data_IF_014643806059
#
_entry.id   IF_014643806059
#
_cell.length_a   1.000
_cell.length_b   1.000
_cell.length_c   1.000
_cell.angle_alpha   90.00
_cell.angle_beta   90.00
_cell.angle_gamma   90.00
#
_symmetry.space_group_name_H-M   'P 1'
#
loop_
_entity.id
_entity.type
_entity.pdbx_description
1 polymer ?
#
# COMPACT_ATOMS: atom_id res chain seq x y z
N UNK A 1 -6.28 -6.53 10.49
CA UNK A 1 -7.49 -6.08 10.77
C UNK A 1 -8.26 -6.26 8.96
N UNK A 2 -8.65 -7.13 9.31
CA UNK A 2 -9.81 -7.69 7.99
C UNK A 2 -10.16 -6.39 7.19
N UNK A 3 -11.02 -5.35 8.02
CA UNK A 3 -11.39 -3.85 6.91
C UNK A 3 -10.41 -3.36 6.20
N UNK A 4 -9.34 -3.40 6.12
CA UNK A 4 -8.58 -2.78 4.95
C UNK A 4 -8.42 -3.36 4.01
N UNK A 5 -8.11 -4.95 4.11
CA UNK A 5 -8.11 -5.35 3.03
C UNK A 5 -9.26 -5.85 2.27
N UNK A 6 -10.50 -5.80 3.08
CA UNK A 6 -11.52 -5.91 2.16
C UNK A 6 -11.83 -4.53 1.51
N UNK A 7 -11.24 -3.26 2.23
CA UNK A 7 -11.07 -1.83 1.66
C UNK A 7 -10.51 -1.56 0.22
N UNK A 8 -9.40 -2.65 -0.03
CA UNK A 8 -8.22 -2.84 -0.76
C UNK A 8 -8.55 -3.66 -2.06
N UNK A 9 -9.06 -4.75 -1.91
CA UNK A 9 -10.09 -6.51 -2.45
C UNK A 9 -11.36 -5.27 -3.38
N UNK A 10 -12.34 -4.62 -2.60
CA UNK A 10 -12.86 -3.78 -3.44
C UNK A 10 -12.74 -2.67 -4.35
N UNK A 11 -11.69 -2.03 -4.11
CA UNK A 11 -10.83 -0.74 -4.88
C UNK A 11 -10.27 -1.55 -5.84
N UNK A 12 -9.76 -2.52 -5.86
CA UNK A 12 -9.70 -3.69 -6.92
C UNK A 12 -10.03 -3.99 -7.97
N UNK A 13 -11.72 -4.84 -7.58
CA UNK A 13 -12.63 -5.18 -8.04
C UNK A 13 -13.93 -3.96 -8.97
N UNK A 14 -13.37 -2.63 -8.46
CA UNK A 14 -13.92 -1.19 -9.26
C UNK A 14 -12.69 -0.76 -10.38
N UNK A 15 -11.32 -1.58 -10.35
CA UNK A 15 -10.47 -1.30 -11.15
C UNK A 15 -9.60 0.26 -11.20
N UNK A 16 -9.85 0.42 -9.94
CA UNK A 16 -9.86 2.04 -9.36
C UNK A 16 -8.33 1.44 -8.11
N UNK A 17 -7.88 0.62 -8.45
CA UNK A 17 -6.28 0.16 -7.52
C UNK A 17 -6.00 -0.95 -8.15
N UNK A 18 -4.60 -1.03 -8.91
CA UNK A 18 -3.95 -2.08 -9.54
C UNK A 18 -2.98 -2.69 -8.39
N UNK A 19 -3.14 -3.82 -7.87
CA UNK A 19 -2.17 -4.35 -7.05
C UNK A 19 -1.15 -5.49 -7.91
N UNK A 20 -0.54 -5.98 -6.76
CA UNK A 20 0.61 -7.12 -7.66
C UNK A 20 0.02 -8.28 -8.19
N UNK A 21 -0.06 -8.79 -9.41
CA UNK A 21 -0.55 -9.94 -9.94
C UNK A 21 0.35 -10.85 -9.73
N UNK A 22 -0.01 -12.22 -9.40
CA UNK A 22 0.72 -13.32 -9.38
C UNK A 22 0.63 -14.60 -10.84
N UNK A 23 1.51 -14.35 -11.21
CA UNK A 23 1.59 -15.53 -12.74
C UNK A 23 0.31 -14.94 -13.81
N UNK A 24 0.48 -15.43 -14.63
CA UNK A 24 -0.87 -15.10 -15.95
C UNK A 24 -1.99 -15.82 -15.29
N UNK A 25 -3.31 -14.86 -15.05
CA UNK A 25 -4.18 -15.34 -14.46
C UNK A 25 -4.85 -15.68 -13.21
N UNK A 26 -3.26 -15.40 -12.73
CA UNK A 26 -3.54 -15.29 -10.80
C UNK A 26 -4.03 -14.21 -10.08
N UNK A 27 -3.99 -14.58 -8.61
CA UNK A 27 -4.91 -13.67 -7.93
C UNK A 27 -4.07 -12.16 -8.41
N UNK A 28 -4.71 -11.50 -7.92
CA UNK A 28 -4.13 -10.00 -7.98
C UNK A 28 -3.80 -8.84 -6.07
N UNK A 29 -2.60 -8.99 -5.66
CA UNK A 29 -2.90 -9.11 -4.51
C UNK A 29 -2.42 -7.37 -4.20
N UNK A 30 -3.29 -6.72 -3.50
CA UNK A 30 -3.52 -5.13 -3.07
C UNK A 30 -2.82 -4.89 -1.57
N UNK A 31 -2.49 -6.18 -0.88
CA UNK A 31 -2.41 -5.92 0.99
C UNK A 31 -1.56 -7.07 1.32
N UNK A 32 -1.08 -7.15 2.22
CA UNK A 32 -0.35 -8.13 2.82
C UNK A 32 -0.50 -7.48 4.37
N UNK A 33 -0.77 -8.58 5.33
CA UNK A 33 -0.93 -7.82 6.62
C UNK A 33 -0.66 -8.87 7.91
N UNK A 34 0.36 -8.08 8.87
CA UNK A 34 1.20 -9.15 9.86
C UNK A 34 0.87 -8.51 11.45
N UNK A 35 0.11 -8.62 12.06
CA UNK A 35 -0.08 -8.28 13.39
C UNK A 35 -0.38 -6.74 13.29
N UNK A 36 0.63 -6.28 13.95
CA UNK A 36 0.35 -4.40 12.87
C UNK A 36 0.72 -3.52 12.40
N UNK A 37 1.51 -4.48 11.21
CA UNK A 37 2.34 -4.25 9.69
C UNK A 37 1.22 -4.35 8.69
N UNK A 38 0.97 -3.51 7.98
CA UNK A 38 0.05 -3.20 6.79
C UNK A 38 1.43 -3.25 5.48
N UNK A 39 1.55 -3.30 4.79
CA UNK A 39 2.06 -3.72 3.21
C UNK A 39 1.08 -3.51 2.12
N UNK A 40 0.80 -2.11 1.56
CA UNK A 40 0.38 -2.09 0.24
C UNK A 40 1.50 -2.48 -1.25
N UNK A 41 0.94 -3.46 -1.84
CA UNK A 41 1.42 -3.98 -3.02
C UNK A 41 0.72 -3.39 -4.34
N UNK A 42 1.35 -2.42 -4.71
CA UNK A 42 0.66 -1.31 -6.09
C UNK A 42 1.62 -1.01 -6.75
N UNK A 43 1.13 -1.05 -8.01
CA UNK A 43 1.91 -0.40 -9.42
C UNK A 43 2.09 1.24 -8.80
N UNK A 44 3.41 1.28 -9.23
CA UNK A 44 4.46 3.00 -8.98
C UNK A 44 3.47 4.33 -9.58
N UNK A 45 1.88 3.97 -9.67
CA UNK A 45 1.75 5.56 -10.54
C UNK A 45 0.90 6.13 -9.65
N UNK A 46 0.95 7.59 -9.79
CA UNK A 46 0.34 8.35 -8.85
C UNK A 46 -1.34 8.46 -8.65
N UNK A 47 -1.77 7.52 -9.59
CA UNK A 47 -3.67 7.01 -8.98
C UNK A 47 -3.30 6.05 -8.28
N UNK A 48 -2.61 4.83 -7.71
CA UNK A 48 -2.75 3.80 -6.83
C UNK A 48 -2.14 4.65 -5.72
N UNK A 49 -1.17 5.44 -5.60
CA UNK A 49 -0.87 5.78 -4.38
C UNK A 49 -1.51 6.89 -3.83
N UNK A 50 -2.51 7.98 -4.87
CA UNK A 50 -3.59 8.66 -3.67
C UNK A 50 -4.71 7.78 -3.81
N UNK A 51 -5.12 6.70 -4.31
CA UNK A 51 -5.77 5.62 -3.88
C UNK A 51 -6.15 4.65 -2.62
N UNK A 52 -4.35 4.09 -2.88
CA UNK A 52 -4.26 4.08 -1.05
C UNK A 52 -4.09 4.78 -0.04
N UNK A 53 -4.04 6.27 -0.19
CA UNK A 53 -3.75 7.08 0.94
C UNK A 53 -5.68 7.50 1.07
N UNK A 54 -6.01 7.19 0.45
CA UNK A 54 -7.76 7.96 0.31
C UNK A 54 -8.29 6.37 1.43
N UNK A 55 -8.04 5.17 1.50
CA UNK A 55 -8.03 3.66 1.53
C UNK A 55 -8.05 4.39 3.36
N UNK A 56 -6.52 4.74 3.48
CA UNK A 56 -6.04 4.99 4.91
C UNK A 56 -6.88 6.38 5.49
N UNK A 57 -6.87 7.40 5.03
CA UNK A 57 -8.24 8.05 5.30
C UNK A 57 -9.22 8.01 5.47
N UNK A 58 -9.80 7.10 5.01
CA UNK A 58 -11.32 6.68 4.88
C UNK A 58 -11.45 5.66 6.32
N UNK A 59 -10.31 4.18 6.39
CA UNK A 59 -10.34 3.97 7.25
C UNK A 59 -9.89 4.53 8.85
N UNK A 60 -9.01 5.71 8.91
CA UNK A 60 -9.19 6.74 10.24
C UNK A 60 -10.04 7.11 10.06
N UNK A 61 -11.10 7.30 9.68
CA UNK A 61 -12.17 8.43 9.40
C UNK A 61 -13.33 7.20 10.25
N UNK A 62 -13.40 5.90 9.96
CA UNK A 62 -14.30 5.26 10.16
C UNK A 62 -13.97 4.71 11.61
N UNK A 63 -12.63 4.12 11.83
CA UNK A 63 -12.46 3.24 13.16
C UNK A 63 -11.62 4.14 13.96
N UNK A 64 -11.81 5.56 13.95
CA UNK A 64 -10.62 6.33 15.29
C UNK A 64 -9.38 6.23 15.54
N UNK A 65 -8.95 5.27 14.87
CA UNK A 65 -7.27 5.07 14.53
C UNK A 65 -6.84 6.21 13.83
N UNK A 66 -5.45 6.66 14.19
CA UNK A 66 -4.66 7.54 13.32
C UNK A 66 -3.99 6.92 12.57
N UNK A 67 -4.06 6.60 11.19
CA UNK A 67 -3.15 5.99 10.07
C UNK A 67 -1.94 7.17 10.22
N UNK A 68 -0.47 6.75 11.05
CA UNK A 68 0.29 7.70 10.75
C UNK A 68 1.47 7.53 9.82
N UNK A 69 1.14 8.46 8.61
CA UNK A 69 1.95 8.13 7.68
C UNK A 69 3.08 8.59 7.30
N UNK A 70 3.72 9.02 8.64
CA UNK A 70 5.43 10.14 9.09
C UNK A 70 6.11 8.52 9.24
N UNK A 71 5.36 7.49 9.45
CA UNK A 71 5.88 6.10 10.01
C UNK A 71 5.95 5.40 8.91
N UNK A 72 4.96 5.80 7.74
CA UNK A 72 4.64 5.06 6.61
C UNK A 72 6.07 4.98 5.51
N UNK A 73 6.25 4.17 4.90
CA UNK A 73 7.66 4.34 3.99
C UNK A 73 6.78 3.47 2.66
N UNK A 74 7.41 4.35 1.46
CA UNK A 74 7.56 3.70 0.63
C UNK A 74 8.95 3.42 0.01
N UNK A 75 8.30 1.72 -0.70
CA UNK A 75 9.55 0.91 -1.38
C UNK A 75 9.73 0.75 -2.65
N UNK A 76 10.10 1.04 -3.17
CA UNK A 76 10.63 0.81 -4.91
C UNK A 76 11.26 -0.71 -4.98
N UNK A 77 10.61 -1.76 -5.85
CA UNK A 77 11.15 -2.87 -5.58
C UNK A 77 11.55 -3.27 -7.14
N UNK A 78 11.48 -2.16 -7.65
CA UNK A 78 11.56 -1.98 -9.39
C UNK A 78 12.39 -0.44 -9.87
N UNK A 79 13.23 -0.20 -10.48
CA UNK A 79 13.42 0.95 -10.70
C UNK A 79 12.27 1.53 -11.02
N UNK A 80 11.67 3.30 -10.59
CA UNK A 80 10.55 4.34 -10.78
C UNK A 80 11.56 5.44 -10.75
N UNK A 81 11.05 5.64 -11.92
CA UNK A 81 11.81 7.63 -12.01
C UNK A 81 11.30 8.56 -11.76
N UNK A 82 9.97 8.40 -11.17
CA UNK A 82 9.18 9.26 -10.37
C UNK A 82 8.95 9.48 -8.67
N UNK A 83 9.94 8.68 -8.22
CA UNK A 83 9.57 8.12 -6.87
C UNK A 83 9.96 9.64 -5.77
N UNK A 84 10.14 10.21 -6.02
CA UNK A 84 10.04 11.62 -5.24
C UNK A 84 8.07 12.67 -5.19
N UNK A 85 7.57 12.26 -6.43
CA UNK A 85 6.40 12.70 -6.40
C UNK A 85 5.22 11.38 -5.53
N UNK A 86 5.91 10.49 -5.57
CA UNK A 86 5.18 9.45 -5.15
C UNK A 86 5.08 9.33 -3.73
N UNK A 87 6.39 9.82 -3.06
CA UNK A 87 6.37 10.19 -1.38
C UNK A 87 5.61 11.23 -1.59
N UNK A 88 5.49 11.98 -1.58
CA UNK A 88 5.14 13.58 -1.80
C UNK A 88 3.43 13.36 -1.70
N UNK A 89 3.12 12.83 -2.74
CA UNK A 89 1.05 12.64 -2.80
C UNK A 89 1.35 11.48 -1.84
N UNK A 90 1.64 10.74 -1.52
CA UNK A 90 1.70 9.54 0.03
C UNK A 90 1.21 11.09 0.88
N UNK A 91 2.46 11.37 0.95
CA UNK A 91 2.96 12.04 2.59
C UNK A 91 3.65 11.52 3.40
N UNK A 92 4.85 10.40 2.77
CA UNK A 92 5.16 9.58 3.90
C UNK A 92 6.61 9.62 3.31
N UNK A 93 7.58 8.79 3.64
CA UNK A 93 8.82 8.76 3.79
C UNK A 93 9.45 7.65 2.58
N UNK A 94 10.57 8.32 2.08
CA UNK A 94 11.13 7.20 1.07
C UNK A 94 11.85 6.10 1.65
N UNK A 95 12.07 4.86 1.70
CA UNK A 95 12.32 3.33 2.22
C UNK A 95 13.65 2.79 0.91
N UNK A 96 14.26 2.37 1.45
CA UNK A 96 15.02 1.31 0.79
C UNK A 96 14.85 -0.06 0.91
N UNK A 97 15.06 -0.73 -0.13
CA UNK A 97 15.36 -2.55 0.42
C UNK A 97 16.38 -2.83 1.06
N UNK A 98 16.55 -4.06 1.37
CA UNK A 98 15.85 -4.52 2.51
C UNK A 98 14.85 -3.84 3.39
N UNK A 99 13.83 -3.96 3.86
CA UNK A 99 13.41 -3.41 4.66
C UNK A 99 12.83 -4.49 5.56
N UNK A 100 12.60 -4.48 6.79
CA UNK A 100 11.71 -4.65 8.22
C UNK A 100 10.81 -5.04 7.93
N UNK A 101 10.19 -6.23 7.95
CA UNK A 101 9.00 -6.62 7.83
C UNK A 101 8.85 -7.76 8.85
N UNK A 102 7.72 -7.31 10.47
CA UNK A 102 7.71 -8.39 11.07
C UNK A 102 7.87 -9.55 11.08
N UNK A 103 6.53 -10.00 9.64
CA UNK A 103 6.22 -11.25 9.21
C UNK A 103 6.90 -12.40 8.00
N UNK A 104 8.58 -11.23 7.65
CA UNK A 104 9.28 -12.13 6.56
C UNK A 104 10.56 -12.75 7.88
N UNK A 105 10.18 -14.60 7.21
CA UNK A 105 11.92 -15.24 8.33
C UNK A 105 12.64 -14.33 8.13
N UNK A 106 13.76 -14.48 9.47
CA UNK A 106 14.99 -13.98 9.34
C UNK A 106 15.86 -15.31 8.25
#
# INVERSE_FOLDING_TARGET
MEAVARMVDMAISLNLLKGFRIGVGGPEIGVLQYVDDTIFLVDATIGNVLMVKMILVLFEAVSCLSANLEKTNLYEIRAVDNMGSLVQTMGCNGGKLPCNYMGLPN
#
